data_IF_237261571965
#
_entry.id   IF_237261571965
#
_cell.length_a   1.000
_cell.length_b   1.000
_cell.length_c   1.000
_cell.angle_alpha   90.00
_cell.angle_beta   90.00
_cell.angle_gamma   90.00
#
_symmetry.space_group_name_H-M   'P 1'
#
loop_
_entity.id
_entity.type
_entity.pdbx_description
1 polymer ?
#
# COMPACT_ATOMS: atom_id res chain seq x y z
N UNK A 1 -14.93 5.18 0.44
CA UNK A 1 -13.55 5.76 -0.22
C UNK A 1 -12.42 4.56 0.84
N UNK A 2 -12.41 5.38 2.12
CA UNK A 2 -10.88 4.72 2.56
C UNK A 2 -11.11 3.07 2.68
N UNK A 3 -11.50 2.69 3.18
CA UNK A 3 -11.99 0.57 3.09
C UNK A 3 -11.49 0.23 1.78
N UNK A 4 -12.15 0.83 0.76
CA UNK A 4 -11.43 0.28 -0.60
C UNK A 4 -10.05 0.68 -1.12
N UNK A 5 -9.78 2.02 -0.81
CA UNK A 5 -8.27 2.09 -0.94
C UNK A 5 -6.93 1.02 -0.15
N UNK A 6 -7.79 1.13 1.12
CA UNK A 6 -6.74 -0.07 2.23
C UNK A 6 -7.19 -1.18 1.89
N UNK A 7 -7.99 -1.70 1.47
CA UNK A 7 -8.12 -3.05 0.75
C UNK A 7 -7.28 -3.10 -0.45
N UNK A 8 -6.63 -2.25 -1.58
CA UNK A 8 -6.33 -2.62 -2.85
C UNK A 8 -4.77 -2.18 -2.61
N UNK A 9 -4.31 -1.50 -1.26
CA UNK A 9 -3.23 -1.36 -0.67
C UNK A 9 -2.31 -2.57 -0.29
N UNK A 10 -3.57 -3.05 0.91
CA UNK A 10 -3.09 -4.80 1.27
C UNK A 10 -3.17 -5.76 0.24
N UNK A 11 -4.33 -5.66 -0.80
CA UNK A 11 -3.55 -6.59 -1.87
C UNK A 11 -2.76 -6.40 -2.84
N UNK A 12 -2.28 -5.18 -3.15
CA UNK A 12 -1.17 -5.10 -3.52
C UNK A 12 -0.30 -5.41 -3.33
N UNK A 13 0.16 -4.97 -1.77
CA UNK A 13 1.62 -5.64 -0.34
C UNK A 13 1.52 -6.79 -0.86
N UNK A 14 0.44 -7.33 -0.34
CA UNK A 14 0.48 -8.94 -0.37
C UNK A 14 0.57 -9.43 -1.82
N UNK A 15 0.27 -9.36 -2.83
CA UNK A 15 1.19 -9.66 -4.00
C UNK A 15 2.69 -9.09 -4.24
N UNK A 16 2.83 -8.35 -4.07
CA UNK A 16 4.29 -8.10 -3.99
C UNK A 16 5.75 -8.48 -2.99
N UNK A 17 4.65 -9.38 -1.88
CA UNK A 17 5.73 -9.86 -0.75
C UNK A 17 5.63 -8.87 0.02
N UNK A 18 5.47 -7.72 0.46
CA UNK A 18 5.85 -6.66 0.93
C UNK A 18 6.41 -5.58 0.58
N UNK A 19 7.06 -5.73 -0.64
CA UNK A 19 7.96 -5.33 -1.72
C UNK A 19 7.37 -3.73 -1.85
N UNK A 20 7.15 -2.81 -1.01
CA UNK A 20 7.06 -1.40 -0.95
C UNK A 20 7.36 -0.43 -2.47
N UNK A 21 8.09 -0.81 -2.88
CA UNK A 21 8.85 0.04 -4.61
C UNK A 21 7.97 -0.54 -5.06
N UNK A 22 7.57 -2.02 -5.46
CA UNK A 22 6.84 -2.45 -6.80
C UNK A 22 5.35 -2.19 -6.43
N UNK A 23 5.14 -2.60 -5.27
CA UNK A 23 3.57 -2.40 -4.77
C UNK A 23 3.30 -1.06 -5.22
N UNK A 24 4.03 0.33 -4.72
CA UNK A 24 4.36 1.75 -4.96
C UNK A 24 4.15 2.13 -6.55
N UNK A 25 4.54 1.27 -7.49
CA UNK A 25 4.55 1.44 -8.91
C UNK A 25 3.28 0.59 -9.17
N UNK A 26 2.60 -0.25 -8.86
CA UNK A 26 1.78 -0.72 -9.27
C UNK A 26 0.33 0.23 -8.62
N UNK A 27 0.54 0.45 -7.85
CA UNK A 27 -0.50 1.46 -7.07
C UNK A 27 -0.95 2.92 -7.92
N UNK A 28 0.54 3.61 -8.78
CA UNK A 28 0.62 4.63 -9.40
C UNK A 28 0.97 5.53 -8.61
N UNK A 29 1.29 5.16 -7.37
CA UNK A 29 1.68 6.79 -6.11
C UNK A 29 3.67 6.56 -5.85
N UNK A 30 4.05 7.59 -5.60
CA UNK A 30 5.06 7.71 -4.77
C UNK A 30 5.11 6.33 -3.32
N UNK A 31 6.46 6.00 -3.46
CA UNK A 31 6.83 5.16 -2.33
C UNK A 31 7.15 5.61 -1.18
N UNK A 32 6.60 7.34 -0.88
CA UNK A 32 6.84 7.68 0.71
C UNK A 32 5.04 8.31 0.46
N UNK A 33 4.04 8.13 -0.26
CA UNK A 33 2.78 7.81 0.01
C UNK A 33 2.31 6.89 -0.04
N UNK A 34 2.37 6.17 -0.38
CA UNK A 34 2.77 4.24 0.63
C UNK A 34 2.75 4.35 1.33
N UNK A 35 4.17 4.42 2.26
CA UNK A 35 4.22 4.25 3.24
C UNK A 35 3.48 5.18 4.42
N UNK A 36 3.20 6.44 4.05
CA UNK A 36 1.85 7.23 4.73
C UNK A 36 1.23 6.80 5.07
N UNK A 37 0.92 6.04 3.87
CA UNK A 37 -1.07 5.88 4.21
C UNK A 37 -0.91 4.01 4.74
N UNK A 38 -0.12 3.30 4.61
CA UNK A 38 0.50 2.16 5.37
C UNK A 38 0.15 2.60 6.62
N UNK A 39 1.19 3.47 7.12
CA UNK A 39 1.20 4.05 8.61
C UNK A 39 -0.32 4.55 9.15
N UNK A 40 -1.30 5.25 8.23
CA UNK A 40 -2.23 6.09 8.54
C UNK A 40 -3.39 4.75 8.72
N UNK A 41 -2.93 3.62 8.05
CA UNK A 41 -4.11 2.19 8.17
C UNK A 41 -4.02 1.79 8.77
N UNK A 42 -2.64 1.33 9.35
CA UNK A 42 -2.28 0.68 10.46
C UNK A 42 -1.78 -1.04 9.00
N UNK A 43 -1.39 -1.40 8.09
CA UNK A 43 -1.75 -2.49 7.50
C UNK A 43 -0.34 -3.39 8.05
N UNK A 44 0.68 -2.80 8.43
CA UNK A 44 1.58 -3.91 8.68
C UNK A 44 2.15 -3.23 10.16
N UNK A 45 2.21 -4.01 11.17
CA UNK A 45 2.81 -3.81 12.67
C UNK A 45 4.19 -4.92 12.17
#
# INVERSE_FOLDING_TARGET
MDEVERMHIERTLKHHEGNRTRASEELGISRATLIAKIKRYAILD
#
